data_IF_187624938809
#
_entry.id   IF_187624938809
#
_cell.length_a   1.000
_cell.length_b   1.000
_cell.length_c   1.000
_cell.angle_alpha   90.00
_cell.angle_beta   90.00
_cell.angle_gamma   90.00
#
_symmetry.space_group_name_H-M   'P 1'
#
loop_
_entity.id
_entity.type
_entity.pdbx_description
1 polymer ?
#
# COMPACT_ATOMS: atom_id res chain seq x y z
N UNK A 1 12.36 10.23 4.18
CA UNK A 1 12.41 10.86 2.74
C UNK A 1 14.13 10.87 2.07
N UNK A 2 14.98 11.53 2.46
CA UNK A 2 15.90 12.19 1.81
C UNK A 2 16.94 11.27 1.05
N UNK A 3 17.24 10.03 1.65
CA UNK A 3 17.94 8.68 1.41
C UNK A 3 17.18 7.04 1.29
N UNK A 4 16.09 7.61 1.25
CA UNK A 4 15.07 6.50 0.56
C UNK A 4 14.57 6.07 -0.50
N UNK A 5 15.25 5.02 -1.24
CA UNK A 5 14.82 4.32 -2.63
C UNK A 5 13.25 3.95 -2.77
N UNK A 6 12.75 3.72 -1.58
CA UNK A 6 11.55 3.29 -1.41
C UNK A 6 10.47 3.05 -0.15
N UNK A 7 9.13 3.99 -0.48
CA UNK A 7 8.62 3.93 0.59
C UNK A 7 7.66 2.53 0.21
N UNK A 8 7.31 1.97 1.05
CA UNK A 8 6.26 0.62 1.13
C UNK A 8 5.20 0.87 2.84
N UNK A 9 4.04 0.93 2.24
CA UNK A 9 2.92 0.82 2.65
C UNK A 9 2.11 -0.53 2.95
N UNK A 10 1.59 -1.45 3.98
CA UNK A 10 0.96 -2.46 3.67
C UNK A 10 -0.22 -2.14 5.11
N UNK A 11 -0.50 -1.01 4.45
CA UNK A 11 -1.87 -0.82 5.12
C UNK A 11 -3.42 -2.03 4.97
N UNK A 12 -4.15 -1.52 6.01
CA UNK A 12 -5.09 -2.98 5.95
C UNK A 12 -6.34 -2.16 5.55
N UNK A 13 -6.09 -0.35 5.13
CA UNK A 13 -6.88 0.20 5.24
C UNK A 13 -6.82 1.75 5.81
N UNK A 14 -6.19 2.39 5.24
CA UNK A 14 -5.88 3.74 5.93
C UNK A 14 -6.37 5.40 5.28
N UNK A 15 -6.53 6.17 5.54
CA UNK A 15 -7.52 7.27 5.41
C UNK A 15 -7.15 7.92 4.22
N UNK A 16 -6.43 8.62 3.62
CA UNK A 16 -5.79 9.21 2.45
C UNK A 16 -4.12 9.09 2.08
N UNK A 17 -3.23 8.84 2.84
CA UNK A 17 -2.12 8.10 2.64
C UNK A 17 -1.40 9.61 2.61
N UNK A 18 -1.28 10.24 3.51
CA UNK A 18 -0.37 11.61 3.09
C UNK A 18 0.96 11.05 3.11
N UNK A 19 1.72 10.42 3.85
CA UNK A 19 2.77 9.78 3.81
C UNK A 19 3.31 8.90 2.12
N UNK A 20 2.05 8.46 1.80
CA UNK A 20 2.46 8.42 0.17
C UNK A 20 3.03 9.35 -0.34
N UNK A 21 1.49 10.07 -0.50
CA UNK A 21 1.63 11.65 -1.64
C UNK A 21 3.03 12.10 -1.12
N UNK A 22 3.33 12.74 -0.19
CA UNK A 22 4.67 13.09 0.51
C UNK A 22 5.81 11.64 -0.22
N UNK A 23 6.25 10.32 -0.09
CA UNK A 23 6.82 10.44 -0.85
C UNK A 23 6.81 10.59 -2.32
N UNK A 24 5.47 10.36 -3.64
CA UNK A 24 5.30 10.86 -4.65
C UNK A 24 6.08 11.79 -4.99
N UNK A 25 5.28 13.34 -4.08
CA UNK A 25 5.98 14.61 -4.54
C UNK A 25 7.18 14.86 -4.27
N UNK A 26 7.91 13.79 -3.76
CA UNK A 26 9.67 14.00 -3.55
C UNK A 26 9.91 12.87 -4.83
N UNK A 27 9.70 12.05 -5.49
CA UNK A 27 9.71 10.93 -7.10
C UNK A 27 10.18 9.86 -6.20
N UNK A 28 9.71 9.68 -4.98
CA UNK A 28 10.40 8.44 -4.33
C UNK A 28 9.28 7.26 -5.16
N UNK A 29 9.50 6.21 -5.40
CA UNK A 29 9.00 5.11 -5.36
C UNK A 29 7.46 4.34 -4.86
N UNK A 30 6.70 4.27 -4.68
CA UNK A 30 5.43 3.86 -3.43
C UNK A 30 5.45 2.21 -3.93
N UNK A 31 5.14 1.43 -2.99
CA UNK A 31 5.09 0.23 -2.55
C UNK A 31 3.46 0.48 -1.91
N UNK A 32 2.59 0.13 -2.70
CA UNK A 32 1.54 0.65 -1.26
C UNK A 32 -0.15 -0.50 -1.31
N UNK A 33 -0.83 -1.33 -0.68
CA UNK A 33 -1.93 -2.09 -0.71
C UNK A 33 -3.40 -1.30 -1.71
N UNK A 34 -3.60 -1.92 -2.90
CA UNK A 34 -4.75 -1.30 -3.50
C UNK A 34 -5.75 -1.48 -2.98
N UNK A 35 -5.74 -0.63 -2.20
CA UNK A 35 -7.27 -0.20 -1.39
C UNK A 35 -7.59 0.75 -0.39
N UNK A 36 -8.53 1.49 -0.50
CA UNK A 36 -8.83 2.70 0.80
C UNK A 36 -7.65 3.91 0.01
N UNK A 37 -8.35 5.03 0.92
CA UNK A 37 -8.17 6.40 0.16
C UNK A 37 -7.10 6.62 -0.63
N UNK A 38 -5.49 5.63 -0.72
CA UNK A 38 -4.43 6.22 -0.91
C UNK A 38 -4.69 5.76 -2.64
N UNK A 39 -5.82 4.71 -3.10
CA UNK A 39 -5.93 4.64 -4.28
C UNK A 39 -6.08 5.55 -5.15
N UNK A 40 -6.97 6.82 -4.84
CA UNK A 40 -6.74 8.18 -5.40
C UNK A 40 -5.98 8.69 -6.07
N UNK A 41 -4.87 8.47 -5.23
CA UNK A 41 -3.71 8.78 -6.35
C UNK A 41 -2.37 7.73 -6.23
N UNK A 42 -2.24 6.59 -6.20
CA UNK A 42 -1.38 5.42 -6.48
C UNK A 42 -2.50 4.46 -7.37
N UNK A 43 -1.97 4.59 -8.03
CA UNK A 43 -2.37 3.79 -9.53
C UNK A 43 -1.40 2.72 -10.26
N UNK A 44 -2.03 2.59 -11.11
CA UNK A 44 -0.71 1.14 -11.43
C UNK A 44 0.23 2.18 -12.41
N UNK A 45 -0.09 2.88 -12.97
CA UNK A 45 0.83 3.99 -13.49
C UNK A 45 1.21 4.87 -12.51
N UNK A 46 1.33 5.23 -11.14
CA UNK A 46 2.21 5.92 -10.08
C UNK A 46 2.37 5.41 -8.91
N UNK A 47 2.31 4.42 -9.11
CA UNK A 47 2.45 3.17 -8.06
C UNK A 47 2.29 1.77 -8.08
N UNK A 48 3.45 1.27 -7.38
CA UNK A 48 3.26 -0.58 -7.50
C UNK A 48 2.37 -0.87 -6.40
N UNK A 49 0.94 -1.28 -6.93
CA UNK A 49 -0.04 -1.61 -6.17
C UNK A 49 -0.01 -3.02 -5.41
N UNK A 50 -0.23 -3.68 -4.54
CA UNK A 50 -0.17 -5.43 -4.10
C UNK A 50 -1.80 -5.35 -3.91
N UNK A 51 -1.85 -6.42 -4.03
CA UNK A 51 -2.96 -7.46 -3.97
C UNK A 51 -3.68 -7.44 -2.45
N UNK A 52 -4.81 -7.71 -2.44
CA UNK A 52 -5.54 -7.86 -1.43
C UNK A 52 -6.79 -8.94 -1.33
N UNK A 53 -7.27 -9.49 -0.29
CA UNK A 53 -8.20 -10.21 0.07
C UNK A 53 -9.25 -9.63 1.24
N UNK A 54 -10.33 -9.80 1.53
CA UNK A 54 -11.17 -9.13 2.29
C UNK A 54 -11.09 -10.52 3.73
N UNK A 55 -10.15 -10.36 4.59
CA UNK A 55 -10.18 -11.10 5.70
C UNK A 55 -11.35 -10.09 7.46
N UNK A 56 -11.79 -10.95 8.02
CA UNK A 56 -12.33 -10.93 9.07
C UNK A 56 -11.18 -9.76 10.39
N UNK A 57 -11.94 -8.81 10.75
CA UNK A 57 -11.47 -7.93 11.75
C UNK A 57 -11.12 -8.71 12.92
N UNK A 58 -9.66 -9.04 13.83
CA UNK A 58 -9.99 -9.41 14.60
C UNK A 58 -9.08 -8.67 15.95
N UNK A 59 -9.30 -7.12 15.72
CA UNK A 59 -9.48 -5.82 15.96
C UNK A 59 -10.24 -5.57 16.85
N UNK A 60 -10.46 -4.53 18.21
CA UNK A 60 -10.76 -4.03 19.42
C UNK A 60 -12.76 -4.45 18.86
N UNK A 61 -13.11 -4.29 17.57
CA UNK A 61 -14.08 -4.33 17.03
C UNK A 61 -14.27 -5.62 16.49
N UNK A 62 -14.57 -6.27 16.45
CA UNK A 62 -14.65 -7.67 15.59
C UNK A 62 -16.37 -8.26 15.65
N UNK A 63 -16.83 -7.33 15.19
CA UNK A 63 -18.11 -8.02 14.55
C UNK A 63 -18.37 -8.80 13.11
N UNK A 64 -19.31 -9.32 13.15
CA UNK A 64 -19.34 -10.46 11.53
C UNK A 64 -19.07 -9.63 10.45
N UNK A 65 -19.50 -8.55 9.89
CA UNK A 65 -19.27 -7.67 8.82
C UNK A 65 -17.86 -6.64 9.14
N UNK A 66 -16.95 -6.78 10.38
CA UNK A 66 -15.80 -5.99 10.21
C UNK A 66 -14.74 -6.62 9.28
N UNK A 67 -14.47 -6.68 8.35
CA UNK A 67 -13.65 -6.37 6.68
C UNK A 67 -12.21 -5.62 7.48
N UNK A 68 -11.05 -6.40 7.02
CA UNK A 68 -10.29 -5.44 6.70
C UNK A 68 -9.83 -6.54 5.15
N UNK A 69 -9.16 -5.29 4.16
CA UNK A 69 -7.94 -5.88 3.38
C UNK A 69 -6.93 -6.06 3.56
N UNK A 70 -6.73 -7.57 3.28
CA UNK A 70 -5.38 -7.93 4.16
C UNK A 70 -4.57 -7.96 2.87
N UNK A 71 -3.59 -7.32 3.54
CA UNK A 71 -2.33 -7.61 1.56
C UNK A 71 -1.43 -8.61 1.52
N UNK A 72 -1.21 -9.75 0.32
CA UNK A 72 -0.65 -10.22 -0.07
C UNK A 72 0.72 -10.03 0.40
N UNK A 73 1.56 -10.71 1.14
CA UNK A 73 2.89 -10.54 1.52
C UNK A 73 3.50 -11.22 -0.01
N UNK A 74 3.24 -12.64 -0.98
CA UNK A 74 4.39 -12.55 -1.89
C UNK A 74 3.82 -11.88 -2.76
N UNK A 75 2.97 -10.88 -2.68
CA UNK A 75 2.65 -9.95 -4.16
C UNK A 75 3.59 -8.73 -3.67
N UNK A 76 3.71 -8.21 -2.34
CA UNK A 76 4.35 -7.57 -1.82
C UNK A 76 5.84 -7.55 -1.96
N UNK A 77 6.59 -8.74 -1.86
CA UNK A 77 7.59 -8.81 -2.28
C UNK A 77 8.26 -9.09 -3.78
N UNK A 78 7.16 -9.09 -4.76
CA UNK A 78 7.27 -8.91 -6.41
C UNK A 78 7.20 -7.66 -6.39
N UNK A 79 6.33 -6.73 -5.95
CA UNK A 79 5.93 -5.22 -6.10
C UNK A 79 7.41 -4.46 -5.93
N UNK A 80 8.01 -4.83 -4.75
CA UNK A 80 9.27 -4.18 -4.15
C UNK A 80 9.67 -4.72 -4.74
N UNK A 81 10.63 -5.96 -5.10
CA UNK A 81 11.61 -6.27 -6.46
C UNK A 81 11.39 -4.89 -7.39
N UNK A 82 10.15 -5.15 -8.25
CA UNK A 82 9.75 -4.81 -9.66
C UNK A 82 9.80 -3.02 -9.21
N UNK A 83 9.58 -2.28 -8.01
CA UNK A 83 9.81 -0.99 -7.53
C UNK A 83 11.36 -0.84 -7.85
N UNK A 84 12.24 -1.49 -7.42
CA UNK A 84 13.46 -1.22 -7.22
C UNK A 84 13.83 -1.72 -8.04
N UNK A 85 14.21 -2.84 -9.02
CA UNK A 85 14.56 -2.75 -10.83
C UNK A 85 14.07 -2.07 -11.76
N UNK A 86 13.18 -1.00 -11.41
CA UNK A 86 12.70 0.09 -12.45
C UNK A 86 13.14 1.03 -11.97
N UNK A 87 14.12 1.81 -10.80
CA UNK A 87 15.36 2.95 -10.81
C UNK A 87 15.87 2.62 -11.66
#
# INVERSE_FOLDING_TARGET
>A
YRTASLVVARSRGERFGLPLAEAMRLGIPVVTTGYSGQVDFCTPSTAWLVDYHMAPSLAHVSGSLSLWAEPSTLHLGAQMRAALDNE
#
